data_IF_167807082488
#
_entry.id   IF_167807082488
#
_cell.length_a   1.000
_cell.length_b   1.000
_cell.length_c   1.000
_cell.angle_alpha   90.00
_cell.angle_beta   90.00
_cell.angle_gamma   90.00
#
_symmetry.space_group_name_H-M   'P 1'
#
loop_
_entity.id
_entity.type
_entity.pdbx_description
1 polymer ?
#
# COMPACT_ATOMS: atom_id res chain seq x y z
N UNK A 1 3.64 -1.51 -8.43
CA UNK A 1 2.42 -2.51 -8.66
C UNK A 1 1.40 -1.69 -7.96
N UNK A 2 0.33 -1.22 -8.17
CA UNK A 2 -0.73 -1.15 -7.77
C UNK A 2 -2.06 -1.90 -7.83
N UNK A 3 -2.63 -2.18 -6.52
CA UNK A 3 -3.70 -3.10 -6.11
C UNK A 3 -4.50 -2.39 -5.53
N UNK A 4 -5.92 -2.32 -5.76
CA UNK A 4 -6.98 -1.43 -4.55
C UNK A 4 -7.79 -2.99 -4.67
N UNK A 5 -8.87 -3.24 -3.59
CA UNK A 5 -9.30 -4.38 -3.20
C UNK A 5 -11.01 -3.68 -2.26
N UNK A 6 -11.75 -4.36 -3.23
CA UNK A 6 -13.16 -4.13 -2.62
C UNK A 6 -13.52 -5.48 -1.68
N UNK A 7 -14.09 -5.44 -0.52
CA UNK A 7 -14.63 -6.18 0.37
C UNK A 7 -16.19 -6.15 0.76
N UNK A 8 -16.50 -7.37 1.39
CA UNK A 8 -17.65 -7.27 1.92
C UNK A 8 -17.96 -6.50 3.45
N UNK A 9 -16.94 -6.32 3.50
CA UNK A 9 -16.39 -5.61 5.02
C UNK A 9 -15.30 -5.42 5.59
N UNK A 10 -14.42 -5.38 6.47
CA UNK A 10 -13.21 -4.96 7.36
C UNK A 10 -12.45 -6.18 8.38
N UNK A 11 -13.64 -7.03 8.68
CA UNK A 11 -13.45 -8.27 9.07
C UNK A 11 -12.61 -9.61 8.67
N UNK A 12 -11.34 -9.69 9.10
CA UNK A 12 -10.42 -10.75 7.87
C UNK A 12 -10.95 -11.86 8.17
N UNK A 13 -11.75 -12.27 9.74
CA UNK A 13 -12.28 -13.51 10.25
C UNK A 13 -13.48 -13.72 9.16
N UNK A 14 -14.15 -12.72 8.89
CA UNK A 14 -15.52 -13.25 8.43
C UNK A 14 -15.67 -12.36 6.94
N UNK A 15 -15.49 -11.70 6.60
CA UNK A 15 -15.39 -10.82 5.42
C UNK A 15 -14.50 -11.35 4.32
N UNK A 16 -15.15 -10.93 3.01
CA UNK A 16 -14.53 -11.48 1.98
C UNK A 16 -14.16 -10.67 0.60
N UNK A 17 -13.11 -10.86 -0.01
CA UNK A 17 -12.42 -10.30 -1.12
C UNK A 17 -14.05 -10.47 -2.15
N UNK A 18 -14.70 -8.96 -2.74
CA UNK A 18 -15.13 -9.13 -3.99
C UNK A 18 -15.28 -8.52 -5.29
N UNK A 19 -13.98 -7.44 -5.34
CA UNK A 19 -13.26 -6.95 -6.35
C UNK A 19 -11.72 -6.99 -6.01
N UNK A 20 -10.91 -6.95 -7.34
CA UNK A 20 -9.35 -6.63 -6.91
C UNK A 20 -9.20 -6.08 -8.72
N UNK A 21 -8.56 -5.10 -8.37
CA UNK A 21 -8.06 -3.96 -9.51
C UNK A 21 -6.45 -4.43 -9.54
N UNK A 22 -5.61 -4.09 -10.68
CA UNK A 22 -4.62 -3.87 -10.92
C UNK A 22 -3.87 -2.99 -12.22
N UNK A 23 -2.60 -2.04 -11.66
CA UNK A 23 -2.24 -1.46 -12.60
C UNK A 23 -0.71 -1.26 -12.26
N UNK A 24 0.06 -1.61 -13.22
CA UNK A 24 1.61 -1.70 -13.09
C UNK A 24 1.84 -0.41 -13.78
N UNK A 25 2.85 0.09 -13.25
CA UNK A 25 3.38 1.69 -13.63
C UNK A 25 4.88 1.67 -13.54
N UNK A 26 5.29 2.21 -14.12
CA UNK A 26 7.15 3.07 -14.51
C UNK A 26 7.28 3.11 -12.73
N UNK A 27 8.53 3.66 -12.63
CA UNK A 27 9.32 4.59 -11.56
C UNK A 27 8.88 5.93 -11.57
N UNK A 28 8.21 6.54 -12.33
CA UNK A 28 8.01 7.63 -13.20
C UNK A 28 6.41 7.59 -13.19
N UNK A 29 5.36 6.74 -12.08
CA UNK A 29 3.74 6.89 -12.53
C UNK A 29 3.27 6.56 -13.39
N UNK A 30 4.08 6.04 -14.40
CA UNK A 30 3.52 6.05 -15.72
C UNK A 30 2.76 4.72 -15.91
N UNK A 31 1.74 4.61 -16.24
CA UNK A 31 0.71 3.11 -16.54
C UNK A 31 1.26 2.55 -17.44
N UNK A 32 1.08 1.68 -17.80
CA UNK A 32 2.09 0.59 -18.66
C UNK A 32 1.23 -0.19 -19.64
N UNK A 33 -0.19 0.39 -19.23
CA UNK A 33 -1.22 -0.54 -19.95
C UNK A 33 -2.66 -0.04 -19.36
N UNK A 34 -3.66 -0.56 -19.70
CA UNK A 34 -5.17 0.17 -19.23
C UNK A 34 -5.46 -0.72 -17.68
N UNK A 35 -4.61 -1.93 -17.07
CA UNK A 35 -4.84 -2.69 -16.01
C UNK A 35 -5.77 -3.75 -16.12
N UNK A 36 -6.24 -4.27 -15.22
CA UNK A 36 -6.89 -5.53 -14.91
C UNK A 36 -8.35 -5.29 -14.20
N UNK A 37 -9.15 -5.45 -13.89
CA UNK A 37 -10.14 -5.15 -12.69
C UNK A 37 -10.91 -6.86 -12.69
N UNK A 38 -10.95 -7.01 -11.94
CA UNK A 38 -11.43 -8.75 -11.69
C UNK A 38 -12.81 -9.00 -11.04
N UNK A 39 -13.97 -9.02 -11.08
CA UNK A 39 -14.89 -9.55 -10.10
C UNK A 39 -14.81 -10.47 -9.31
N UNK A 40 -14.85 -10.68 -8.24
CA UNK A 40 -14.96 -12.60 -7.44
C UNK A 40 -15.73 -12.22 -6.66
N UNK A 41 -16.72 -13.50 -7.14
CA UNK A 41 -17.91 -14.11 -6.38
C UNK A 41 -17.90 -14.97 -5.11
N UNK A 42 -18.33 -14.13 -3.89
CA UNK A 42 -17.94 -14.16 -2.56
C UNK A 42 -18.84 -15.62 -2.22
N UNK A 43 -18.25 -15.98 -0.71
CA UNK A 43 -19.44 -16.78 0.16
C UNK A 43 -20.36 -16.33 0.19
N UNK A 44 -21.75 -16.82 0.18
CA UNK A 44 -23.22 -16.66 0.73
C UNK A 44 -23.22 -16.10 1.74
N UNK A 45 -22.44 -16.13 3.20
CA UNK A 45 -22.86 -15.80 3.94
C UNK A 45 -21.44 -14.32 4.24
N UNK A 46 -20.54 -14.57 3.65
CA UNK A 46 -20.18 -13.01 3.29
C UNK A 46 -20.69 -11.84 3.08
N UNK A 47 -22.06 -12.40 1.85
CA UNK A 47 -22.56 -11.13 1.57
C UNK A 47 -23.85 -10.90 2.15
N UNK A 48 -24.28 -12.04 3.10
CA UNK A 48 -25.53 -12.33 4.03
C UNK A 48 -25.03 -10.82 5.00
N UNK A 49 -24.08 -10.91 5.86
CA UNK A 49 -23.98 -10.49 6.80
C UNK A 49 -23.02 -9.15 6.70
N UNK A 50 -23.00 -8.89 5.43
CA UNK A 50 -22.78 -7.58 4.74
C UNK A 50 -23.31 -6.14 5.16
N UNK A 51 -22.64 -4.87 5.84
CA UNK A 51 -23.32 -4.19 6.76
C UNK A 51 -24.17 -3.31 5.68
N UNK A 52 -25.06 -2.35 6.86
CA UNK A 52 -25.71 -1.23 5.73
C UNK A 52 -24.97 -0.67 4.93
N UNK A 53 -24.28 0.32 5.22
CA UNK A 53 -22.97 0.91 5.17
C UNK A 53 -22.66 0.27 3.58
N UNK A 54 -21.83 -0.36 3.62
CA UNK A 54 -20.97 -1.65 3.20
C UNK A 54 -21.86 -1.83 1.61
N UNK A 55 -22.87 -2.63 2.28
CA UNK A 55 -24.04 -2.65 1.13
C UNK A 55 -24.71 -1.46 0.31
N UNK A 56 -24.75 -0.42 0.75
CA UNK A 56 -25.39 0.64 0.28
C UNK A 56 -24.30 1.40 -0.54
N UNK A 57 -22.70 1.17 -0.22
CA UNK A 57 -22.14 1.80 -1.22
C UNK A 57 -21.84 0.81 -1.99
N UNK A 58 -21.75 -0.50 -2.36
CA UNK A 58 -21.88 -1.49 -3.50
C UNK A 58 -23.21 -1.54 -3.93
N UNK A 59 -24.20 -1.07 -3.76
CA UNK A 59 -25.13 -1.33 -4.31
C UNK A 59 -25.05 0.36 -5.39
N UNK A 60 -24.54 1.02 -4.84
CA UNK A 60 -24.78 2.33 -5.59
C UNK A 60 -23.21 2.45 -6.81
N UNK A 61 -22.33 1.67 -6.41
CA UNK A 61 -21.01 1.21 -7.43
C UNK A 61 -22.03 0.30 -8.69
N UNK A 62 -22.81 -0.45 -8.43
CA UNK A 62 -23.45 -1.48 -9.32
C UNK A 62 -22.12 -2.77 -9.00
N UNK A 63 -21.34 -2.64 -8.16
CA UNK A 63 -20.61 -4.22 -7.52
C UNK A 63 -21.34 -4.91 -7.24
N UNK A 64 -22.47 -5.12 -6.48
CA UNK A 64 -23.34 -6.02 -6.02
C UNK A 64 -23.88 -6.83 -7.07
N UNK A 65 -24.56 -6.33 -8.12
CA UNK A 65 -24.97 -6.31 -9.47
C UNK A 65 -24.05 -7.11 -10.52
N UNK A 66 -23.00 -7.61 -10.39
CA UNK A 66 -21.78 -7.64 -10.42
C UNK A 66 -21.36 -9.33 -10.26
N UNK A 67 -21.47 -9.30 -9.16
CA UNK A 67 -21.05 -10.89 -8.17
C UNK A 67 -21.42 -11.96 -8.76
N UNK A 68 -22.79 -11.95 -9.16
CA UNK A 68 -23.39 -13.31 -9.52
C UNK A 68 -22.23 -13.78 -10.28
N UNK A 69 -21.55 -12.53 -11.49
CA UNK A 69 -21.28 -12.70 -12.12
C UNK A 69 -19.26 -13.37 -12.55
N UNK A 70 -18.90 -13.29 -11.16
CA UNK A 70 -18.04 -13.08 -10.97
C UNK A 70 -17.17 -14.06 -11.10
N UNK A 71 -15.43 -14.27 -11.24
CA UNK A 71 -14.94 -15.35 -10.79
C UNK A 71 -14.36 -16.10 -9.68
N UNK A 72 -13.93 -17.16 -9.25
CA UNK A 72 -13.93 -17.73 -8.19
C UNK A 72 -12.35 -17.15 -7.66
N UNK A 73 -12.21 -16.88 -6.36
CA UNK A 73 -10.80 -16.23 -5.71
C UNK A 73 -9.73 -16.86 -6.50
N UNK A 74 -9.77 -18.32 -6.61
CA UNK A 74 -8.60 -18.87 -7.19
C UNK A 74 -8.35 -18.36 -8.45
N UNK A 75 -9.68 -18.32 -9.49
CA UNK A 75 -9.07 -18.52 -10.80
C UNK A 75 -8.33 -16.68 -11.08
N UNK A 76 -9.25 -15.74 -9.77
CA UNK A 76 -9.08 -14.50 -9.79
C UNK A 76 -7.10 -14.13 -9.13
N UNK A 77 -6.92 -14.62 -8.47
CA UNK A 77 -5.69 -14.65 -7.98
C UNK A 77 -4.26 -15.21 -9.25
N UNK A 78 -5.17 -16.29 -10.22
CA UNK A 78 -4.16 -16.64 -10.73
C UNK A 78 -3.97 -15.79 -12.18
N UNK A 79 -5.56 -15.15 -12.88
CA UNK A 79 -5.05 -13.97 -13.88
C UNK A 79 -4.68 -12.66 -13.10
N UNK A 80 -4.85 -12.46 -12.27
CA UNK A 80 -3.66 -11.24 -11.45
C UNK A 80 -2.16 -11.47 -11.71
N UNK A 81 -1.60 -12.49 -11.30
CA UNK A 81 -0.66 -13.16 -11.07
C UNK A 81 0.17 -13.23 -12.63
N UNK A 82 -1.03 -14.10 -13.23
CA UNK A 82 -0.29 -13.59 -15.04
C UNK A 82 -0.34 -12.52 -15.31
N UNK A 83 -1.14 -11.20 -15.02
CA UNK A 83 -1.08 -10.19 -15.55
C UNK A 83 0.25 -9.33 -15.45
N UNK A 84 0.31 -9.71 -13.83
CA UNK A 84 1.56 -9.14 -12.97
C UNK A 84 3.10 -9.45 -13.65
N UNK A 85 3.11 -10.69 -14.12
CA UNK A 85 4.59 -11.77 -14.45
C UNK A 85 5.01 -11.04 -15.75
N UNK A 86 3.39 -10.28 -16.66
CA UNK A 86 4.20 -9.56 -17.94
C UNK A 86 4.75 -8.65 -18.12
N UNK A 87 4.45 -8.16 -16.82
CA UNK A 87 5.54 -6.56 -16.65
C UNK A 87 6.66 -6.88 -15.53
N UNK A 88 6.59 -7.94 -14.63
CA UNK A 88 7.89 -8.16 -13.43
C UNK A 88 7.52 -9.34 -13.36
N UNK A 89 8.66 -10.22 -14.21
CA UNK A 89 8.72 -11.47 -14.01
C UNK A 89 9.18 -12.27 -13.01
N UNK A 90 10.24 -11.49 -12.47
CA UNK A 90 10.81 -11.78 -11.52
C UNK A 90 9.93 -11.30 -10.02
N UNK A 91 10.05 -12.62 -9.17
CA UNK A 91 9.92 -12.04 -8.00
C UNK A 91 10.39 -11.16 -7.06
N UNK A 92 9.55 -10.69 -6.08
CA UNK A 92 10.61 -9.77 -5.00
C UNK A 92 10.93 -8.44 -5.53
N UNK A 93 10.55 -7.96 -7.24
CA UNK A 93 10.73 -6.53 -7.63
C UNK A 93 9.68 -5.46 -7.29
N UNK A 94 8.72 -5.92 -7.64
CA UNK A 94 7.88 -4.74 -7.48
C UNK A 94 6.97 -4.86 -5.45
N UNK A 95 6.76 -3.54 -5.35
CA UNK A 95 6.22 -3.44 -4.15
C UNK A 95 4.80 -2.93 -4.28
N UNK A 96 4.32 -3.30 -3.76
CA UNK A 96 2.54 -3.00 -3.53
C UNK A 96 2.21 -1.37 -3.40
N UNK A 97 1.51 -0.90 -3.80
CA UNK A 97 1.47 0.01 -3.30
C UNK A 97 -0.35 0.60 -3.81
N UNK A 98 -0.79 1.36 -3.01
CA UNK A 98 -1.68 1.90 -3.17
C UNK A 98 -2.27 3.11 -2.04
N UNK A 99 -3.59 3.42 -1.48
CA UNK A 99 -4.04 3.95 -0.12
C UNK A 99 -4.48 3.54 0.78
N UNK A 100 -3.68 3.41 1.62
CA UNK A 100 -4.75 2.78 3.09
C UNK A 100 -4.11 1.03 2.84
N UNK A 101 -3.05 0.84 1.92
CA UNK A 101 -2.88 -0.60 1.07
C UNK A 101 -2.75 -1.73 2.65
N UNK A 102 -2.81 -1.53 3.53
CA UNK A 102 -2.26 -2.14 4.53
C UNK A 102 -3.07 -3.24 4.73
N UNK A 103 -4.91 -2.46 4.30
CA UNK A 103 -6.17 -3.27 4.63
C UNK A 103 -5.94 -4.61 3.51
N UNK A 104 -5.98 -4.03 2.47
CA UNK A 104 -5.78 -4.66 1.39
C UNK A 104 -5.06 -6.06 1.27
N UNK A 105 -3.70 -5.32 1.83
CA UNK A 105 -2.74 -6.19 1.97
C UNK A 105 -3.01 -7.10 3.18
N UNK A 106 -4.14 -6.91 3.44
CA UNK A 106 -4.80 -8.19 5.12
C UNK A 106 -5.01 -8.89 4.58
N UNK A 107 -5.76 -8.70 3.11
CA UNK A 107 -6.85 -10.01 2.81
C UNK A 107 -5.91 -10.39 1.41
N UNK A 108 -5.26 -9.93 1.42
CA UNK A 108 -4.27 -10.81 0.34
C UNK A 108 -3.00 -11.90 0.73
N UNK A 109 -3.04 -11.31 1.66
CA UNK A 109 -2.17 -12.52 2.80
C UNK A 109 -2.91 -13.69 3.05
N UNK A 110 -3.93 -13.31 3.34
CA UNK A 110 -5.02 -14.72 3.48
C UNK A 110 -5.34 -15.54 2.65
N UNK A 111 -5.81 -14.71 1.46
CA UNK A 111 -6.52 -15.23 0.31
C UNK A 111 -5.41 -15.12 -0.79
N UNK A 112 -4.74 -14.45 -1.25
CA UNK A 112 -4.15 -14.55 -2.60
C UNK A 112 -2.53 -14.95 -1.68
N UNK A 113 -2.32 -15.57 -1.58
CA UNK A 113 -0.67 -16.12 -0.68
C UNK A 113 0.16 -16.02 -2.03
N UNK A 114 0.06 -16.73 -3.36
CA UNK A 114 0.66 -16.77 -4.39
C UNK A 114 1.03 -15.48 -5.04
N UNK A 115 -0.19 -14.01 -4.75
CA UNK A 115 0.30 -12.89 -5.66
C UNK A 115 1.23 -12.54 -4.81
N UNK A 116 1.55 -12.39 -3.23
CA UNK A 116 1.52 -11.52 -2.35
C UNK A 116 2.88 -12.30 -2.24
N UNK A 117 3.37 -13.33 -2.15
CA UNK A 117 4.52 -14.35 -2.36
C UNK A 117 5.25 -13.80 -3.71
N UNK A 118 4.98 -13.14 -4.94
CA UNK A 118 5.38 -12.49 -5.75
C UNK A 118 5.30 -11.35 -5.40
N UNK A 119 5.23 -10.30 -4.83
CA UNK A 119 5.31 -8.95 -4.55
C UNK A 119 6.35 -8.70 -3.97
N UNK A 120 7.02 -7.83 -3.93
CA UNK A 120 8.47 -7.28 -2.56
C UNK A 120 7.52 -7.38 -1.64
N UNK A 121 8.31 -7.19 -0.40
CA UNK A 121 7.82 -7.57 0.74
C UNK A 121 7.84 -5.65 1.71
N UNK A 122 8.06 -4.99 0.88
CA UNK A 122 7.93 -3.55 1.14
C UNK A 122 6.65 -3.13 0.52
N UNK A 123 5.56 -2.00 0.90
CA UNK A 123 4.99 -0.99 0.07
C UNK A 123 4.83 -0.36 0.37
N UNK A 124 3.93 0.85 -0.78
CA UNK A 124 3.86 2.13 -0.87
C UNK A 124 2.86 2.46 -0.67
N UNK A 125 2.64 3.38 0.72
CA UNK A 125 1.50 3.76 1.50
C UNK A 125 1.16 5.28 0.82
N UNK A 126 0.75 5.66 -0.06
CA UNK A 126 0.35 6.86 -0.51
C UNK A 126 -0.64 7.49 0.78
N UNK A 127 -1.84 6.96 1.25
CA UNK A 127 -2.18 7.12 2.95
C UNK A 127 -0.62 7.89 4.08
N UNK A 128 0.18 6.85 3.83
CA UNK A 128 1.02 7.76 4.91
C UNK A 128 2.16 9.10 3.91
N UNK A 129 2.46 9.16 3.36
CA UNK A 129 2.46 10.28 2.38
C UNK A 129 2.11 11.67 3.13
N UNK A 130 0.45 11.40 2.50
CA UNK A 130 -0.77 12.25 3.01
C UNK A 130 -0.89 12.89 4.47
N UNK A 131 -0.28 11.82 5.16
CA UNK A 131 -0.43 12.37 6.69
C UNK A 131 0.52 12.42 6.95
N UNK A 132 1.80 12.39 6.34
CA UNK A 132 2.87 13.92 6.43
C UNK A 132 2.50 14.71 6.03
N UNK A 133 2.05 15.07 4.89
CA UNK A 133 1.80 16.00 4.55
C UNK A 133 1.00 17.47 4.97
N UNK A 134 0.27 16.45 5.68
CA UNK A 134 -0.91 16.96 6.51
C UNK A 134 0.00 17.92 7.53
N UNK A 135 0.81 17.64 8.01
CA UNK A 135 1.65 17.60 9.30
C UNK A 135 2.64 18.62 9.40
N UNK A 136 3.06 18.38 7.80
CA UNK A 136 4.44 19.12 7.91
C UNK A 136 4.49 20.47 6.74
N UNK A 137 3.52 19.91 5.72
CA UNK A 137 3.17 20.61 4.58
C UNK A 137 1.67 21.00 4.37
N UNK A 138 0.82 21.59 5.53
CA UNK A 138 -0.68 21.54 5.19
C UNK A 138 -1.68 22.27 4.38
N UNK A 139 -1.16 23.11 3.59
CA UNK A 139 -1.10 23.63 2.14
C UNK A 139 -0.86 22.94 1.30
N UNK A 140 -0.07 22.10 0.96
CA UNK A 140 -0.08 20.82 -0.19
C UNK A 140 -1.47 20.00 0.02
N UNK A 141 -1.66 19.22 1.70
CA UNK A 141 -2.59 18.18 2.18
C UNK A 141 -3.95 19.22 1.41
N UNK A 142 -4.08 20.44 1.84
CA UNK A 142 -5.46 21.17 1.48
C UNK A 142 -5.77 21.57 0.09
N UNK A 143 -4.89 21.48 -0.66
CA UNK A 143 -4.78 21.46 -1.94
C UNK A 143 -4.75 20.03 -3.37
N UNK A 144 -4.92 19.19 -2.48
CA UNK A 144 -4.95 17.51 -2.96
C UNK A 144 -5.89 17.62 -3.80
N UNK A 145 -5.72 17.17 -4.96
CA UNK A 145 -6.93 17.04 -6.10
C UNK A 145 -7.50 15.79 -5.32
N UNK A 146 -9.08 16.61 -6.07
CA UNK A 146 -10.70 15.63 -5.12
C UNK A 146 -10.79 14.36 -5.75
N UNK A 147 -10.80 13.25 -4.74
CA UNK A 147 -11.47 12.43 -5.46
C UNK A 147 -13.35 11.85 -5.48
N UNK A 148 -13.17 10.90 -6.24
CA UNK A 148 -14.79 11.55 -6.68
C UNK A 148 -15.27 10.59 -6.32
N UNK A 149 -14.46 9.35 -5.37
CA UNK A 149 -15.68 8.28 -4.03
C UNK A 149 -16.15 7.16 -5.30
N UNK A 150 -16.07 6.77 -6.31
CA UNK A 150 -16.50 5.70 -7.01
C UNK A 150 -16.73 4.38 -6.56
N UNK A 151 -16.01 3.89 -5.68
CA UNK A 151 -15.95 2.74 -4.82
C UNK A 151 -15.78 1.87 -5.79
N UNK A 152 -15.12 1.79 -6.96
CA UNK A 152 -14.74 0.46 -7.93
C UNK A 152 -13.21 0.69 -8.15
N UNK A 153 -12.35 -0.38 -7.72
CA UNK A 153 -11.37 -0.17 -7.48
C UNK A 153 -10.40 0.02 -8.61
N UNK A 154 -10.32 -0.45 -9.66
CA UNK A 154 -9.59 0.40 -10.66
C UNK A 154 -9.50 1.37 -11.19
N UNK A 155 -10.98 2.52 -10.73
CA UNK A 155 -10.73 3.79 -10.68
C UNK A 155 -9.94 4.66 -9.16
N UNK A 156 -10.64 3.61 -8.39
CA UNK A 156 -9.93 4.24 -6.63
C UNK A 156 -8.29 4.03 -7.08
N UNK A 157 -7.34 3.61 -7.99
CA UNK A 157 -5.82 2.89 -8.03
C UNK A 157 -5.92 4.57 -8.69
N UNK A 158 -6.24 4.53 -10.23
CA UNK A 158 -6.03 5.45 -10.99
C UNK A 158 -6.54 7.13 -9.87
N UNK A 159 -6.71 7.39 -8.96
CA UNK A 159 -7.03 8.58 -8.04
C UNK A 159 -5.89 8.47 -7.47
N UNK A 160 -5.58 7.29 -6.73
CA UNK A 160 -4.10 7.01 -5.81
C UNK A 160 -2.77 7.14 -6.45
N UNK A 161 -3.00 6.67 -7.82
CA UNK A 161 -1.82 7.25 -8.66
C UNK A 161 -1.35 8.61 -8.89
N UNK A 162 -2.37 9.53 -9.08
CA UNK A 162 -2.73 10.76 -9.46
C UNK A 162 -2.35 11.58 -8.33
N UNK A 163 -3.00 11.23 -7.20
CA UNK A 163 -3.09 11.94 -5.31
C UNK A 163 -1.49 11.84 -4.93
N UNK A 164 -0.65 10.40 -5.71
CA UNK A 164 1.29 10.37 -5.60
C UNK A 164 1.87 11.42 -6.50
N UNK A 165 1.24 11.13 -7.58
CA UNK A 165 1.75 12.32 -8.67
C UNK A 165 1.75 13.47 -8.20
N UNK A 166 0.58 14.34 -8.02
CA UNK A 166 0.47 15.29 -6.87
C UNK A 166 1.46 15.81 -5.83
N UNK A 167 1.91 14.75 -4.77
CA UNK A 167 2.60 14.87 -3.61
C UNK A 167 3.97 14.98 -3.94
N UNK A 168 4.66 14.35 -4.80
CA UNK A 168 5.39 14.04 -5.65
C UNK A 168 6.06 15.84 -6.30
N UNK A 169 4.98 16.04 -6.78
CA UNK A 169 5.40 17.45 -7.55
C UNK A 169 5.25 18.37 -6.71
N UNK A 170 4.81 18.65 -5.74
CA UNK A 170 4.28 19.45 -4.53
C UNK A 170 5.89 19.27 -3.24
N UNK A 171 6.02 18.27 -2.83
CA UNK A 171 6.68 17.89 -1.65
C UNK A 171 8.47 17.34 -2.27
N UNK A 172 8.69 17.04 -3.14
CA UNK A 172 9.83 16.19 -3.40
C UNK A 172 10.35 17.46 -4.61
N UNK A 173 11.95 17.73 -4.54
CA UNK A 173 12.63 18.63 -5.73
C UNK A 173 12.38 18.22 -7.22
N UNK A 174 11.83 18.92 -8.29
CA UNK A 174 12.23 18.61 -9.37
C UNK A 174 13.04 18.17 -9.80
N UNK A 175 15.03 18.21 -9.26
CA UNK A 175 16.16 17.88 -9.78
C UNK A 175 16.26 16.57 -9.37
N UNK A 176 17.37 16.16 -9.45
CA UNK A 176 17.88 14.54 -8.67
C UNK A 176 17.92 14.84 -7.20
N UNK A 177 17.58 15.98 -6.45
CA UNK A 177 17.38 15.75 -4.77
C UNK A 177 18.31 16.36 -4.52
N UNK A 178 19.35 15.92 -3.34
CA UNK A 178 20.20 16.70 -2.53
C UNK A 178 21.61 15.87 -2.92
N UNK A 179 22.73 16.32 -3.28
CA UNK A 179 23.78 15.89 -3.22
C UNK A 179 24.01 14.76 -2.32
N UNK A 180 25.22 13.49 -2.69
CA UNK A 180 25.80 12.74 -1.50
C UNK A 180 26.57 13.32 -0.52
N UNK A 181 27.18 14.69 -1.02
CA UNK A 181 27.96 15.45 0.29
C UNK A 181 26.65 15.55 1.45
N UNK A 182 25.73 16.63 0.76
CA UNK A 182 24.55 17.37 1.66
C UNK A 182 23.72 16.06 2.22
N UNK A 183 23.85 14.95 1.65
CA UNK A 183 22.80 13.64 2.02
C UNK A 183 23.85 13.62 3.23
N UNK A 184 25.17 13.32 3.27
CA UNK A 184 26.01 12.55 4.22
C UNK A 184 26.04 13.39 5.52
N UNK A 185 25.93 15.07 5.00
CA UNK A 185 25.99 15.70 6.10
C UNK A 185 25.22 16.12 6.71
N UNK A 186 23.59 16.20 6.28
CA UNK A 186 22.18 15.85 7.26
C UNK A 186 22.46 14.78 7.91
N UNK A 187 22.61 13.30 7.23
CA UNK A 187 22.99 12.39 8.35
C UNK A 187 23.89 12.32 9.47
N UNK A 188 24.98 13.08 9.19
CA UNK A 188 25.70 12.78 10.45
C UNK A 188 25.03 14.26 11.51
N UNK A 189 24.64 14.97 11.32
CA UNK A 189 23.96 15.78 12.74
C UNK A 189 22.84 15.09 12.88
N UNK A 190 21.67 13.92 12.31
CA UNK A 190 20.94 13.18 12.75
C UNK A 190 21.33 12.35 13.62
N UNK A 191 22.76 11.84 13.27
CA UNK A 191 23.34 10.90 14.09
C UNK A 191 24.21 11.48 15.44
N UNK A 192 24.75 12.59 15.32
CA UNK A 192 24.76 13.59 16.40
C UNK A 192 23.68 13.93 17.53
N UNK A 193 22.82 13.85 17.33
CA UNK A 193 21.65 14.40 18.18
C UNK A 193 20.09 13.12 18.38
N UNK A 194 20.51 11.81 18.48
CA UNK A 194 20.01 11.03 18.37
C UNK A 194 18.48 11.69 19.28
N UNK A 195 17.64 10.46 18.92
CA UNK A 195 15.73 10.64 19.25
C UNK A 195 15.88 9.91 20.56
N UNK A 196 16.96 9.11 21.24
CA UNK A 196 17.05 8.55 22.26
C UNK A 196 18.73 8.65 22.30
N UNK A 197 18.87 9.46 23.68
CA UNK A 197 20.20 9.29 24.05
C UNK A 197 20.86 7.94 24.52
N UNK A 198 21.75 7.80 24.08
CA UNK A 198 21.98 5.75 24.48
C UNK A 198 21.93 6.48 26.23
N UNK A 199 21.25 5.08 26.48
CA UNK A 199 21.32 5.17 28.36
C UNK A 199 22.33 4.62 28.74
N UNK A 200 23.02 5.08 29.73
CA UNK A 200 24.26 5.20 30.14
C UNK A 200 24.73 3.17 31.08
N UNK A 201 23.41 2.90 30.76
CA UNK A 201 23.97 1.54 31.62
C UNK A 201 24.57 0.43 30.50
N UNK A 202 24.42 0.82 29.48
CA UNK A 202 25.27 -0.12 28.37
C UNK A 202 27.05 0.06 29.36
N UNK A 203 26.88 1.21 29.46
CA UNK A 203 28.92 1.48 29.62
C UNK A 203 29.11 0.58 31.03
N UNK A 204 28.11 0.71 32.25
CA UNK A 204 28.86 0.36 33.42
C UNK A 204 28.50 -1.65 33.53
N UNK A 205 28.02 -2.02 32.59
CA UNK A 205 27.89 -3.61 32.42
C UNK A 205 29.41 -4.20 32.20
N UNK A 206 29.81 -3.11 30.86
CA UNK A 206 31.26 -3.45 30.34
C UNK A 206 32.44 -2.94 31.30
N UNK A 207 32.48 -2.30 32.58
CA UNK A 207 33.32 -1.81 33.09
C UNK A 207 33.37 -2.78 34.12
N UNK A 208 31.88 -3.40 34.65
CA UNK A 208 31.65 -4.51 35.70
C UNK A 208 32.63 -5.95 34.94
N UNK A 209 32.14 -6.40 34.15
CA UNK A 209 32.55 -7.65 33.45
C UNK A 209 34.34 -7.58 33.53
N UNK A 210 34.90 -6.40 33.09
CA UNK A 210 36.30 -6.26 32.91
C UNK A 210 37.15 -6.25 34.21
N UNK A 211 36.41 -5.53 35.53
CA UNK A 211 36.96 -6.07 36.87
C UNK A 211 36.92 -7.21 37.36
N UNK A 212 35.95 -7.99 37.06
CA UNK A 212 35.59 -9.51 37.39
C UNK A 212 36.91 -10.46 36.89
N UNK A 213 37.69 -9.89 35.48
CA UNK A 213 38.85 -10.85 34.53
C UNK A 213 39.81 -10.53 35.48
N UNK A 214 40.60 -9.42 36.45
CA UNK A 214 41.55 -9.04 36.71
C UNK A 214 41.81 -9.31 38.36
N UNK A 215 40.84 -10.25 38.78
CA UNK A 215 40.96 -10.92 40.66
C UNK A 215 41.27 -12.49 40.08
#
# INVERSE_FOLDING_TARGET
MWIDCEMTGLSLADDALIEIAVIVTDSQLHALDEGIDIIITPPEAAVEQMGDFVREMHTTSGLLEDLPHGTTLADAQAQVLEYIKRFVPEAGKAPLAGNSVGTDKSFLDRDMPELIGHLHYRIIDVSSIKELARRWYPRAYFNSPEKNGGHRALADIAESIDELRYYRSVLWPEDEGPSSAVAKEKAQLISASPTLAATSEAQDTTAKAQAAEDV
#
